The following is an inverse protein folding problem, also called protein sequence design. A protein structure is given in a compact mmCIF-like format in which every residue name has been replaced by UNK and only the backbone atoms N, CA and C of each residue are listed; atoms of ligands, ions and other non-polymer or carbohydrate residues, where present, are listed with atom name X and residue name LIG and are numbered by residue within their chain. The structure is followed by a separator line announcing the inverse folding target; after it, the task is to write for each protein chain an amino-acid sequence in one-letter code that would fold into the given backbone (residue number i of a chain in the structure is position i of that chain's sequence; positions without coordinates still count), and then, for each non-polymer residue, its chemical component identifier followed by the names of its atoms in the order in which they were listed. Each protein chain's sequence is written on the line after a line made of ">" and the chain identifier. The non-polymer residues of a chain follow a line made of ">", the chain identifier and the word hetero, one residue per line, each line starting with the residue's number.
data_IF_686792562740
#
_entry.id   IF_686792562740
#
_cell.length_a   1.000
_cell.length_b   1.000
_cell.length_c   1.000
_cell.angle_alpha   90.00
_cell.angle_beta   90.00
_cell.angle_gamma   90.00
#
_symmetry.space_group_name_H-M   'P 1'
#
loop_
_entity.id
_entity.type
_entity.pdbx_description
1 polymer ?
#
# COMPACT_ATOMS: atom_id res chain seq x y z
N UNK A 1 24.04 24.89 -9.88
CA UNK A 1 22.41 25.66 -10.01
C UNK A 1 21.86 24.15 -10.86
N UNK A 2 21.50 23.79 -11.76
CA UNK A 2 20.76 22.65 -12.36
C UNK A 2 20.60 21.44 -11.40
N UNK A 3 21.08 21.01 -11.19
CA UNK A 3 21.25 20.11 -9.84
C UNK A 3 20.42 20.26 -8.79
N UNK A 4 20.45 21.68 -7.94
CA UNK A 4 19.45 22.02 -7.05
C UNK A 4 18.54 22.23 -7.25
N UNK A 5 17.73 22.68 -8.20
CA UNK A 5 16.49 22.64 -8.93
C UNK A 5 16.08 21.70 -9.22
N UNK A 6 16.68 20.71 -9.60
CA UNK A 6 16.32 19.28 -9.82
C UNK A 6 15.69 18.72 -8.03
N UNK A 7 16.63 18.83 -7.35
CA UNK A 7 16.37 18.75 -6.05
C UNK A 7 15.33 19.41 -5.63
N UNK A 8 15.05 20.61 -5.86
CA UNK A 8 13.91 21.39 -5.50
C UNK A 8 12.51 20.64 -6.04
N UNK A 9 12.52 20.58 -7.21
CA UNK A 9 11.41 19.81 -7.97
C UNK A 9 11.09 18.43 -7.00
N UNK A 10 11.94 17.85 -6.88
CA UNK A 10 11.69 16.75 -6.15
C UNK A 10 11.10 17.02 -4.85
N UNK A 11 11.35 17.46 -4.22
CA UNK A 11 11.15 18.24 -2.96
C UNK A 11 9.71 18.91 -3.18
N UNK A 12 9.37 20.03 -3.91
CA UNK A 12 8.33 20.47 -4.29
C UNK A 12 6.97 19.37 -4.48
N UNK A 13 7.33 18.52 -5.60
CA UNK A 13 6.71 17.19 -6.38
C UNK A 13 6.23 16.60 -4.74
N UNK A 14 7.17 16.06 -3.94
CA UNK A 14 7.17 15.50 -2.97
C UNK A 14 6.40 16.13 -1.69
N UNK A 15 6.21 17.14 -1.15
CA UNK A 15 5.77 18.12 -0.67
C UNK A 15 4.32 18.93 -1.42
N UNK A 16 3.97 18.89 -2.49
CA UNK A 16 2.72 18.86 -3.03
C UNK A 16 1.81 18.42 -3.33
N UNK A 17 1.71 16.81 -3.57
CA UNK A 17 0.76 15.81 -2.89
C UNK A 17 0.53 15.63 -1.88
N UNK A 18 -0.76 16.77 -1.14
CA UNK A 18 -1.05 16.94 0.03
C UNK A 18 -1.58 15.74 0.29
N UNK A 19 -1.00 15.14 1.54
CA UNK A 19 -1.64 14.16 2.13
C UNK A 19 -2.76 13.99 2.84
N UNK A 20 -3.62 14.00 1.99
CA UNK A 20 -5.64 13.87 2.67
C UNK A 20 -4.88 12.14 3.34
N UNK A 21 -4.79 12.05 4.40
CA UNK A 21 -4.91 11.39 5.40
C UNK A 21 -6.24 11.10 5.58
N UNK A 22 -6.99 10.11 4.46
CA UNK A 22 -8.09 9.54 4.13
C UNK A 22 -8.74 8.87 5.11
N UNK A 23 -7.93 8.78 6.03
CA UNK A 23 -8.48 7.97 7.48
C UNK A 23 -7.73 8.43 9.08
N UNK A 24 -8.12 8.78 9.62
CA UNK A 24 -7.91 8.91 11.23
C UNK A 24 -7.08 7.82 11.99
N UNK A 25 -5.71 7.71 11.71
CA UNK A 25 -4.91 6.61 12.29
C UNK A 25 -5.89 5.50 13.89
N UNK A 26 -6.19 6.98 14.62
CA UNK A 26 -6.40 6.85 15.85
C UNK A 26 -7.34 6.39 15.88
N UNK A 27 -8.28 5.76 15.35
CA UNK A 27 -9.41 4.85 14.95
C UNK A 27 -9.27 3.16 14.58
N UNK A 28 -7.58 3.29 14.75
CA UNK A 28 -6.88 1.63 14.47
C UNK A 28 -6.28 1.14 16.02
N UNK A 29 -6.30 -0.04 15.50
CA UNK A 29 -5.39 -0.73 16.54
C UNK A 29 -4.31 -1.37 16.11
N UNK A 30 -4.59 -2.45 15.27
CA UNK A 30 -3.73 -3.14 14.35
C UNK A 30 -4.02 -3.36 12.98
N UNK A 31 -2.80 -3.10 12.04
CA UNK A 31 -2.68 -3.88 11.06
C UNK A 31 -1.97 -4.20 10.80
N UNK A 32 -1.62 -5.99 10.02
CA UNK A 32 -1.00 -6.75 9.39
C UNK A 32 -0.88 -7.24 8.51
N UNK A 33 0.61 -6.86 7.59
CA UNK A 33 0.14 -7.27 6.44
C UNK A 33 1.37 -8.44 6.03
N UNK A 34 1.19 -9.06 4.68
CA UNK A 34 2.39 -10.06 4.43
C UNK A 34 2.42 -9.14 2.99
N UNK A 35 4.13 -8.81 2.59
CA UNK A 35 4.39 -8.21 1.16
C UNK A 35 5.18 -9.29 0.64
N UNK A 36 4.99 -9.98 -0.62
CA UNK A 36 5.91 -10.64 -1.19
C UNK A 36 6.01 -9.52 -2.28
N UNK A 37 7.66 -9.60 -2.62
CA UNK A 37 8.86 -9.16 -3.63
C UNK A 37 9.91 -10.16 -4.02
N UNK A 38 10.41 -9.94 -5.05
CA UNK A 38 10.96 -11.37 -5.69
C UNK A 38 11.08 -12.65 -4.87
N UNK A 39 11.99 -13.04 -4.03
CA UNK A 39 12.15 -14.32 -3.57
C UNK A 39 11.51 -13.84 -1.52
N UNK A 40 11.06 -12.55 -1.59
CA UNK A 40 11.72 -12.10 0.00
C UNK A 40 9.62 -12.17 0.63
N UNK A 41 9.46 -12.32 1.87
CA UNK A 41 8.28 -12.33 2.86
C UNK A 41 8.37 -11.71 3.72
N UNK A 42 7.92 -10.03 3.66
CA UNK A 42 8.15 -9.14 5.08
C UNK A 42 6.56 -8.97 5.67
N UNK A 43 6.76 -9.73 6.91
CA UNK A 43 5.39 -9.03 7.81
C UNK A 43 5.88 -8.12 8.04
N UNK A 44 4.71 -7.07 8.26
CA UNK A 44 4.52 -5.81 8.78
C UNK A 44 3.58 -5.25 9.37
N UNK A 45 3.90 -4.89 10.21
CA UNK A 45 2.89 -4.44 11.71
C UNK A 45 2.61 -3.42 11.15
N UNK A 46 1.87 -2.64 11.72
CA UNK A 46 1.33 -1.18 12.85
C UNK A 46 -0.01 -1.08 14.12
N UNK A 47 0.60 -0.44 14.91
CA UNK A 47 -0.04 -0.84 15.88
C UNK A 47 -0.36 1.06 16.28
N UNK A 48 -1.54 1.22 16.77
CA UNK A 48 -1.53 2.83 17.38
C UNK A 48 -2.15 2.23 18.74
N UNK A 49 -1.82 3.08 19.96
CA UNK A 49 -2.26 3.15 20.96
C UNK A 49 -2.76 4.21 22.04
N UNK A 50 -3.73 4.54 23.00
CA UNK A 50 -3.36 5.57 23.27
C UNK A 50 -2.52 4.98 24.80
N UNK A 51 -1.94 6.14 24.78
CA UNK A 51 -0.86 6.51 26.32
C UNK A 51 -0.90 7.48 27.07
N UNK A 52 -2.12 7.59 28.24
CA UNK A 52 -2.47 8.66 28.50
C UNK A 52 -3.27 9.61 27.75
N UNK A 53 -2.05 10.89 27.59
CA UNK A 53 -2.96 12.18 26.97
C UNK A 53 -2.38 12.34 25.31
N UNK A 54 -1.62 11.14 24.91
CA UNK A 54 -0.95 10.81 23.90
C UNK A 54 -0.98 9.44 23.00
N UNK A 55 -0.71 9.92 21.70
CA UNK A 55 -0.59 8.16 20.94
C UNK A 55 0.90 7.71 20.67
N UNK A 56 0.92 6.35 21.23
CA UNK A 56 2.20 5.97 20.84
C UNK A 56 1.48 5.18 19.54
N UNK A 57 2.63 5.37 18.32
CA UNK A 57 2.56 4.65 16.95
C UNK A 57 3.78 3.63 16.88
N UNK A 58 3.58 2.65 16.91
CA UNK A 58 4.25 1.56 16.16
C UNK A 58 4.66 0.94 15.12
N UNK A 59 5.23 0.77 13.94
CA UNK A 59 5.72 0.14 13.37
C UNK A 59 6.81 -0.94 13.34
N UNK A 60 6.58 -1.93 12.76
CA UNK A 60 7.39 -3.29 12.70
C UNK A 60 7.46 -3.83 11.18
N UNK A 61 8.71 -4.49 11.17
CA UNK A 61 8.62 -5.10 9.87
C UNK A 61 9.41 -6.47 9.86
N UNK A 62 9.39 -7.73 9.62
CA UNK A 62 10.17 -8.66 9.69
C UNK A 62 10.46 -9.74 8.22
N UNK A 63 11.62 -9.93 7.78
CA UNK A 63 11.20 -11.52 7.82
C UNK A 63 12.06 -12.49 7.44
N UNK A 64 12.30 -13.75 6.85
CA UNK A 64 12.88 -14.73 7.50
C UNK A 64 14.15 -15.08 6.09
N UNK A 65 15.48 -15.35 6.65
CA UNK A 65 16.22 -15.61 6.42
C UNK A 65 16.97 -16.70 6.49
N UNK A 66 17.56 -17.60 5.27
CA UNK A 66 18.09 -18.91 5.40
C UNK A 66 18.98 -19.20 6.58
N UNK A 67 18.23 -20.24 7.23
CA UNK A 67 19.47 -20.52 8.31
C UNK A 67 21.29 -20.59 8.33
N UNK A 68 21.40 -21.41 6.87
CA UNK A 68 22.90 -21.06 6.58
C UNK A 68 23.15 -19.96 5.74
N UNK A 69 22.65 -18.54 5.63
CA UNK A 69 22.90 -17.59 5.30
C UNK A 69 23.18 -16.51 6.10
N UNK A 70 24.51 -15.63 5.90
CA UNK A 70 24.97 -14.78 6.84
C UNK A 70 24.01 -13.31 7.02
N UNK A 71 23.85 -12.69 7.74
CA UNK A 71 23.13 -12.17 7.90
C UNK A 71 24.06 -10.70 8.07
N UNK A 72 24.01 -9.83 6.72
CA UNK A 72 24.73 -9.06 6.78
C UNK A 72 23.70 -7.54 7.31
N UNK A 73 25.13 -6.07 7.73
CA UNK A 73 24.34 -5.19 7.97
C UNK A 73 23.21 -4.58 6.80
N UNK A 74 23.26 -4.80 5.21
CA UNK A 74 22.57 -4.66 4.52
C UNK A 74 21.11 -4.79 5.25
N UNK A 75 21.06 -6.29 5.40
CA UNK A 75 20.09 -6.82 5.65
C UNK A 75 18.94 -5.99 6.98
N UNK A 76 19.53 -5.18 7.34
CA UNK A 76 18.78 -4.79 8.53
C UNK A 76 18.14 -3.47 7.94
N UNK A 77 18.68 -2.78 6.69
CA UNK A 77 18.20 -2.02 5.97
C UNK A 77 17.34 -2.17 5.35
N UNK A 78 17.44 -3.73 4.44
CA UNK A 78 15.92 -4.24 4.08
C UNK A 78 14.53 -4.49 3.76
N UNK A 79 14.84 -4.18 6.00
CA UNK A 79 12.90 -4.31 6.52
C UNK A 79 12.52 -3.02 6.20
N UNK A 80 13.41 -1.43 5.72
CA UNK A 80 12.27 -0.46 5.51
C UNK A 80 11.80 -0.42 4.15
N UNK A 81 12.40 -1.49 3.18
CA UNK A 81 11.82 -1.58 2.23
C UNK A 81 10.12 -1.91 1.96
N UNK A 82 10.18 -3.01 3.02
CA UNK A 82 8.53 -3.51 3.48
C UNK A 82 7.62 -2.37 3.73
N UNK A 83 8.20 -1.02 4.68
CA UNK A 83 7.53 -0.24 5.60
C UNK A 83 7.29 0.60 4.68
N UNK A 84 8.15 1.09 3.53
CA UNK A 84 7.82 2.03 2.45
C UNK A 84 6.94 1.56 1.34
N UNK A 85 7.00 -0.01 0.81
CA UNK A 85 6.24 -0.31 -0.41
C UNK A 85 4.63 0.15 0.56
N UNK A 86 4.40 -0.41 1.59
CA UNK A 86 3.12 0.01 2.13
C UNK A 86 2.63 1.58 2.22
N UNK A 87 3.78 2.45 2.44
CA UNK A 87 3.15 3.80 2.22
C UNK A 87 3.16 4.15 0.83
N UNK A 88 3.71 3.35 0.06
CA UNK A 88 2.96 3.63 -1.46
C UNK A 88 1.98 2.75 -2.36
N UNK A 89 1.63 1.70 -1.43
CA UNK A 89 0.50 0.96 -1.75
C UNK A 89 -0.66 1.14 -1.26
N UNK A 90 -0.43 1.45 0.14
CA UNK A 90 -1.84 2.00 1.05
C UNK A 90 -2.74 2.90 0.08
N UNK A 91 -3.88 2.42 0.10
CA UNK A 91 -4.75 3.38 -0.15
C UNK A 91 -4.95 4.43 0.40
N UNK A 92 -4.81 4.88 1.66
CA UNK A 92 -4.92 6.48 1.94
C UNK A 92 -4.11 7.23 1.46
N UNK A 93 -3.07 6.83 0.77
CA UNK A 93 -1.97 7.52 -0.02
C UNK A 93 -2.27 7.96 -1.23
N UNK A 94 -3.34 6.98 -2.22
CA UNK A 94 -2.90 7.18 -3.58
C UNK A 94 -3.83 8.26 -4.45
N UNK A 95 -3.92 9.23 -5.16
CA UNK A 95 -4.74 9.96 -5.69
C UNK A 95 -5.85 9.18 -6.35
N UNK A 96 -5.23 8.41 -7.41
CA UNK A 96 -5.90 7.41 -8.03
C UNK A 96 -7.19 6.89 -7.21
N UNK A 97 -7.54 6.38 -5.95
CA UNK A 97 -8.08 5.92 -5.11
C UNK A 97 -9.35 6.75 -4.60
N UNK A 98 -9.06 8.05 -4.70
CA UNK A 98 -10.40 9.19 -4.95
C UNK A 98 -11.04 8.91 -6.21
N UNK A 99 -10.60 8.67 -7.02
CA UNK A 99 -11.49 8.20 -8.49
C UNK A 99 -11.96 6.59 -8.48
N UNK A 100 -12.17 6.04 -7.61
CA UNK A 100 -12.33 4.58 -7.12
C UNK A 100 -14.17 4.43 -5.89
N UNK A 101 -15.17 4.31 -6.97
CA UNK A 101 -16.66 4.74 -6.09
C UNK A 101 -16.74 2.64 -6.19
N UNK A 102 -16.78 2.34 -5.06
CA UNK A 102 -17.01 0.99 -4.86
C UNK A 102 -18.82 0.45 -5.16
N UNK A 103 -19.42 1.68 -4.96
CA UNK A 103 -20.99 1.70 -4.98
C UNK A 103 -21.46 1.89 -6.38
N UNK A 104 -20.80 3.00 -7.57
CA UNK A 104 -22.02 2.36 -8.58
C UNK A 104 -20.39 1.81 -9.55
N UNK A 105 -19.27 1.74 -9.30
CA UNK A 105 -18.31 0.87 -10.10
C UNK A 105 -18.15 1.05 -11.68
N UNK A 106 -18.31 2.71 -11.83
CA UNK A 106 -18.29 2.57 -13.21
C UNK A 106 -16.52 3.01 -14.17
N UNK A 107 -16.87 2.38 -14.78
CA UNK A 107 -15.15 2.83 -15.56
C UNK A 107 -14.87 4.21 -15.65
N UNK A 108 -13.92 4.25 -15.16
CA UNK A 108 -13.58 5.83 -15.13
C UNK A 108 -11.93 6.02 -15.62
N UNK A 109 -11.92 7.19 -16.59
CA UNK A 109 -10.62 7.56 -17.33
C UNK A 109 -9.73 8.59 -16.30
N UNK A 110 -8.63 8.09 -15.69
CA UNK A 110 -8.01 8.82 -15.32
C UNK A 110 -6.65 9.75 -16.48
N UNK A 111 -7.09 10.88 -16.28
CA UNK A 111 -6.16 11.63 -17.43
C UNK A 111 -4.53 11.74 -17.18
N UNK A 112 -3.81 10.80 -17.86
CA UNK A 112 -2.54 10.67 -17.74
C UNK A 112 -2.09 9.98 -16.61
N UNK A 113 -2.96 8.71 -16.64
CA UNK A 113 -2.84 7.82 -15.72
C UNK A 113 -3.52 6.43 -16.35
N UNK A 114 -4.14 6.07 -16.65
CA UNK A 114 -4.93 5.49 -17.78
C UNK A 114 -6.67 5.17 -17.51
N UNK A 115 -7.01 4.11 -17.46
CA UNK A 115 -8.18 3.43 -17.30
C UNK A 115 -8.57 2.52 -15.67
N UNK A 116 -9.03 2.91 -15.10
CA UNK A 116 -9.35 1.80 -13.86
C UNK A 116 -10.72 1.57 -13.85
N UNK A 117 -10.84 0.24 -14.14
CA UNK A 117 -12.12 -0.87 -13.75
C UNK A 117 -12.30 -1.44 -12.82
N UNK A 118 -13.64 -1.88 -12.82
CA UNK A 118 -14.02 -2.70 -11.63
C UNK A 118 -14.39 -4.75 -12.20
N UNK A 119 -13.43 -5.52 -11.44
CA UNK A 119 -13.19 -6.92 -12.43
C UNK A 119 -13.80 -7.91 -11.44
N UNK A 120 -14.70 -7.88 -10.80
CA UNK A 120 -15.77 -8.72 -9.98
C UNK A 120 -15.03 -8.59 -8.47
N UNK A 121 -14.87 -9.79 -7.71
CA UNK A 121 -14.96 -9.64 -6.40
C UNK A 121 -13.70 -10.78 -6.19
N UNK A 122 -12.90 -10.56 -5.15
CA UNK A 122 -11.31 -12.17 -4.76
C UNK A 122 -11.79 -11.75 -2.96
N UNK A 123 -11.84 -13.10 -2.51
CA UNK A 123 -11.50 -13.23 -1.40
C UNK A 123 -10.05 -12.96 -0.73
N UNK A 124 -9.87 -12.14 0.28
CA UNK A 124 -8.89 -12.31 0.74
C UNK A 124 -8.60 -12.77 2.72
N UNK A 125 -8.26 -13.57 3.13
CA UNK A 125 -8.35 -13.86 4.46
C UNK A 125 -10.05 -14.38 4.53
N UNK A 126 -10.39 -13.32 5.36
CA UNK A 126 -11.52 -13.47 6.14
C UNK A 126 -12.70 -12.51 5.31
N UNK A 127 -12.17 -11.86 4.46
CA UNK A 127 -13.10 -10.49 3.94
C UNK A 127 -12.73 -10.97 2.32
N UNK A 128 -14.13 -10.10 2.14
CA UNK A 128 -14.23 -10.26 0.39
C UNK A 128 -14.20 -8.86 -0.09
N UNK A 129 -13.73 -8.85 -0.98
CA UNK A 129 -13.62 -6.99 -1.60
C UNK A 129 -13.96 -7.20 -3.37
N UNK A 130 -14.39 -6.13 -3.58
CA UNK A 130 -13.72 -5.72 -5.16
C UNK A 130 -12.68 -5.80 -5.45
N UNK A 131 -12.67 -6.35 -6.96
CA UNK A 131 -11.34 -6.21 -8.11
C UNK A 131 -11.60 -4.80 -8.65
N UNK A 132 -10.39 -4.12 -8.69
CA UNK A 132 -10.25 -2.79 -8.92
C UNK A 132 -8.85 -2.63 -9.83
N UNK A 133 -8.72 -2.63 -11.02
CA UNK A 133 -7.61 -2.08 -12.07
C UNK A 133 -7.48 -1.08 -12.69
N UNK A 134 -6.23 -0.93 -12.87
CA UNK A 134 -5.75 -0.06 -13.01
C UNK A 134 -4.92 -0.32 -14.10
N UNK A 135 -5.50 0.41 -15.75
CA UNK A 135 -4.68 -0.13 -16.83
C UNK A 135 -4.20 1.39 -17.09
N UNK A 136 -3.19 1.56 -17.78
CA UNK A 136 -2.10 1.98 -18.29
C UNK A 136 -3.09 2.71 -19.83
N UNK A 137 -2.52 3.87 -20.43
CA UNK A 137 -3.05 4.29 -21.53
C UNK A 137 -2.97 3.06 -23.02
N UNK A 138 -1.94 2.30 -22.51
CA UNK A 138 -1.62 1.53 -23.40
C UNK A 138 -2.75 0.22 -23.63
N UNK A 139 -3.65 0.06 -22.35
CA UNK A 139 -3.84 -0.75 -22.06
C UNK A 139 -3.58 -1.92 -21.71
N UNK A 140 -2.38 -1.60 -20.71
CA UNK A 140 -1.94 -2.74 -20.03
C UNK A 140 -2.00 -2.72 -18.61
N UNK A 141 -2.08 -4.00 -17.59
CA UNK A 141 -2.74 -3.54 -16.19
C UNK A 141 -1.13 -3.48 -15.61
N UNK A 142 -1.46 -2.10 -14.58
CA UNK A 142 -0.13 -1.85 -13.70
C UNK A 142 -0.61 -2.32 -12.25
N UNK A 143 -1.89 -1.75 -11.86
CA UNK A 143 -1.95 -1.85 -10.67
C UNK A 143 -2.95 -2.82 -10.24
N UNK A 144 -3.80 -3.05 -9.29
CA UNK A 144 -4.42 -4.11 -8.77
C UNK A 144 -4.96 -4.13 -7.34
N UNK A 145 -6.13 -3.97 -6.71
CA UNK A 145 -6.47 -3.38 -5.03
C UNK A 145 -7.76 -4.31 -5.41
N UNK A 146 -7.60 -5.47 -3.99
CA UNK A 146 -8.87 -5.45 -3.79
C UNK A 146 -9.39 -4.87 -2.06
N UNK A 147 -10.66 -4.41 -2.37
CA UNK A 147 -11.11 -3.24 -1.35
C UNK A 147 -12.39 -3.72 -1.23
N UNK A 148 -12.51 -3.41 -0.11
CA UNK A 148 -13.44 -3.41 1.07
C UNK A 148 -14.11 -2.27 1.90
N UNK A 149 -15.73 -1.91 1.59
CA UNK A 149 -16.10 -0.82 1.86
C UNK A 149 -16.33 -0.83 3.67
N UNK A 150 -16.38 -1.98 4.17
CA UNK A 150 -16.28 -2.27 5.95
C UNK A 150 -14.17 -1.89 6.63
N UNK A 151 -13.27 -2.16 5.36
CA UNK A 151 -12.21 -2.41 6.05
C UNK A 151 -11.62 -0.68 5.37
N UNK A 152 -10.64 -0.04 6.11
CA UNK A 152 -9.98 1.13 5.93
C UNK A 152 -8.47 1.12 4.98
N UNK A 153 -8.59 -0.37 5.08
CA UNK A 153 -7.17 -0.71 4.19
C UNK A 153 -7.87 -1.62 3.14
N UNK A 154 -6.72 -1.51 1.88
CA UNK A 154 -6.87 -2.66 1.64
C UNK A 154 -6.39 -3.75 1.19
N UNK A 155 -7.71 -4.70 0.65
CA UNK A 155 -7.59 -6.52 1.60
C UNK A 155 -6.08 -6.89 0.86
N UNK A 156 -5.51 -6.36 -0.60
CA UNK A 156 -4.56 -7.04 -1.36
C UNK A 156 -4.55 -5.79 -1.83
N UNK A 157 -3.03 -5.60 -2.56
CA UNK A 157 -2.49 -4.80 -3.41
C UNK A 157 -1.39 -5.71 -4.34
N UNK A 158 -1.72 -5.10 -6.01
CA UNK A 158 -0.35 -5.86 -6.68
C UNK A 158 -0.26 -4.59 -7.58
N UNK A 159 0.67 -4.78 -8.06
CA UNK A 159 2.13 -3.42 -8.62
C UNK A 159 2.74 -4.44 -9.41
N UNK A 160 2.60 -4.26 -10.40
CA UNK A 160 2.60 -4.95 -11.93
C UNK A 160 3.97 -4.10 -12.68
N UNK A 161 5.07 -4.11 -12.55
CA UNK A 161 6.37 -3.38 -12.99
C UNK A 161 6.35 -4.80 -14.60
N UNK A 162 6.61 -5.98 -14.51
CA UNK A 162 6.66 -6.40 -15.70
C UNK A 162 5.60 -7.55 -15.61
N UNK A 163 5.24 -8.76 -16.23
CA UNK A 163 4.97 -10.20 -15.63
C UNK A 163 5.10 -11.13 -14.64
N UNK A 164 6.66 -11.17 -14.42
CA UNK A 164 7.49 -11.35 -13.83
C UNK A 164 7.51 -10.81 -12.31
N UNK A 165 7.71 -9.64 -12.39
CA UNK A 165 8.02 -8.49 -11.24
C UNK A 165 7.09 -7.97 -10.72
N UNK A 166 6.34 -8.78 -9.59
CA UNK A 166 4.59 -8.37 -9.09
C UNK A 166 5.63 -7.82 -7.41
N UNK A 167 4.74 -6.90 -7.03
CA UNK A 167 4.55 -6.34 -5.21
C UNK A 167 3.71 -6.66 -5.07
N UNK A 168 3.33 -7.64 -4.26
CA UNK A 168 2.00 -7.84 -3.77
C UNK A 168 1.58 -7.63 -1.97
N UNK A 169 0.98 -7.04 -1.60
CA UNK A 169 0.97 -6.80 -0.05
C UNK A 169 -0.59 -7.12 -0.24
N UNK A 170 -0.89 -8.55 0.98
CA UNK A 170 -2.32 -9.00 1.36
C UNK A 170 -1.87 -8.52 2.99
N UNK A 171 -3.34 -8.14 3.52
CA UNK A 171 -3.77 -7.95 4.79
C UNK A 171 -4.18 -9.27 5.59
N UNK A 172 -3.19 -9.34 6.61
CA UNK A 172 -3.64 -10.74 7.28
C UNK A 172 -4.80 -9.82 8.14
N UNK A 173 -4.17 -9.04 9.18
CA UNK A 173 -5.24 -8.85 9.92
C UNK A 173 -5.74 -7.14 10.34
N UNK A 174 -6.56 -7.10 10.34
CA UNK A 174 -7.27 -5.22 11.23
C UNK A 174 -8.21 -5.18 12.13
N UNK A 175 -7.84 -4.68 13.19
CA UNK A 175 -8.30 -4.74 14.23
C UNK A 175 -8.90 -3.00 14.44
N UNK A 176 -9.61 -2.38 14.41
CA UNK A 176 -10.28 -1.16 14.46
C UNK A 176 -10.29 -0.61 16.02
N UNK A 177 -9.91 0.47 16.82
CA UNK A 177 -9.82 1.19 17.80
C UNK A 177 -11.02 1.23 18.35
N UNK A 178 -11.24 0.56 19.23
CA UNK A 178 -12.44 1.07 20.37
C UNK A 178 -13.32 2.14 21.18
#
# INVERSE_FOLDING_TARGET
>A
MKKVFLLGIICIVSVSFGWTLLEDLRNVKLVEYILSYEDKTYNVTFEVSRVDSQYEVKQSTSYMVDSDAPIEFYSLFEINLGAYFLSILNPAYNYLLTAVDLTNQETTKIMGFGTLKYEGTEKVGKWTGTRVVLYDESGEKKIEWILNQNVPFALKVTVIEDQEDQIVAELVNYIPAE
#
